data_IF_313649594186
#
_entry.id   IF_313649594186
#
_cell.length_a   1.000
_cell.length_b   1.000
_cell.length_c   1.000
_cell.angle_alpha   90.00
_cell.angle_beta   90.00
_cell.angle_gamma   90.00
#
_symmetry.space_group_name_H-M   'P 1'
#
loop_
_entity.id
_entity.type
_entity.pdbx_description
1 polymer ?
#
# COMPACT_ATOMS: atom_id res chain seq x y z
N UNK A 1 -12.68 -60.38 -59.41
CA UNK A 1 -11.38 -60.75 -58.75
C UNK A 1 -10.96 -59.28 -58.85
N UNK A 2 -11.23 -58.09 -59.69
CA UNK A 2 -10.63 -56.52 -59.73
C UNK A 2 -11.03 -55.99 -58.39
N UNK A 3 -12.61 -55.87 -58.23
CA UNK A 3 -13.09 -55.21 -57.32
C UNK A 3 -13.20 -56.22 -55.68
N UNK A 4 -12.41 -57.14 -55.70
CA UNK A 4 -12.51 -57.95 -54.49
C UNK A 4 -11.16 -57.34 -54.21
N UNK A 5 -9.84 -56.99 -54.62
CA UNK A 5 -8.62 -56.70 -54.18
C UNK A 5 -8.56 -55.25 -54.15
N UNK A 6 -9.67 -54.76 -54.01
CA UNK A 6 -10.27 -52.89 -54.05
C UNK A 6 -10.81 -53.20 -52.46
N UNK A 7 -11.65 -53.81 -52.18
CA UNK A 7 -11.85 -54.09 -50.95
C UNK A 7 -11.45 -54.60 -49.87
N UNK A 8 -10.33 -55.63 -50.25
CA UNK A 8 -9.54 -56.11 -48.97
C UNK A 8 -8.54 -55.07 -48.66
N UNK A 9 -7.55 -54.45 -49.98
CA UNK A 9 -6.46 -53.53 -49.75
C UNK A 9 -7.41 -52.37 -48.83
N UNK A 10 -8.66 -51.72 -48.83
CA UNK A 10 -9.26 -50.94 -47.71
C UNK A 10 -9.41 -51.68 -46.22
N UNK A 11 -9.55 -52.87 -46.32
CA UNK A 11 -9.57 -53.76 -45.10
C UNK A 11 -7.93 -53.99 -44.50
N UNK A 12 -7.05 -54.23 -45.22
CA UNK A 12 -6.08 -54.73 -44.82
C UNK A 12 -5.20 -54.58 -43.51
N UNK A 13 -5.70 -52.71 -43.01
CA UNK A 13 -5.12 -52.38 -41.78
C UNK A 13 -6.12 -52.40 -40.88
N UNK A 14 -7.28 -52.65 -40.99
CA UNK A 14 -7.93 -52.81 -39.63
C UNK A 14 -7.80 -54.49 -39.47
N UNK A 15 -7.43 -55.10 -40.44
CA UNK A 15 -7.25 -56.60 -40.40
C UNK A 15 -5.82 -57.07 -40.01
N UNK A 16 -4.96 -55.87 -39.96
CA UNK A 16 -3.52 -56.21 -39.24
C UNK A 16 -3.61 -55.86 -37.76
N UNK A 17 -4.72 -54.91 -37.38
CA UNK A 17 -4.89 -54.53 -35.98
C UNK A 17 -6.26 -55.64 -35.46
N UNK A 18 -6.13 -56.41 -35.92
CA UNK A 18 -7.12 -57.52 -35.68
C UNK A 18 -8.92 -57.07 -35.42
N UNK A 19 -8.77 -55.71 -35.90
CA UNK A 19 -10.29 -55.15 -35.60
C UNK A 19 -11.63 -55.37 -36.48
N UNK A 20 -11.30 -56.35 -37.52
CA UNK A 20 -12.59 -56.93 -38.26
C UNK A 20 -13.05 -58.22 -37.55
N UNK A 21 -14.47 -58.32 -38.02
CA UNK A 21 -15.09 -59.37 -38.09
C UNK A 21 -14.74 -60.57 -38.22
N UNK A 22 -14.60 -61.63 -37.63
CA UNK A 22 -14.32 -63.56 -37.74
C UNK A 22 -14.87 -63.66 -39.48
N UNK A 23 -16.34 -63.35 -39.40
CA UNK A 23 -16.59 -63.60 -40.99
C UNK A 23 -15.58 -62.31 -42.16
N UNK A 24 -15.54 -61.43 -42.20
CA UNK A 24 -14.28 -60.41 -42.65
C UNK A 24 -13.29 -61.14 -42.62
N UNK A 25 -12.75 -61.45 -41.69
CA UNK A 25 -10.98 -61.98 -41.15
C UNK A 25 -11.08 -63.17 -42.28
N UNK A 26 -12.18 -64.10 -42.27
CA UNK A 26 -12.53 -65.53 -43.67
C UNK A 26 -12.42 -64.86 -44.78
N UNK A 27 -12.73 -63.81 -44.91
CA UNK A 27 -13.08 -63.34 -46.03
C UNK A 27 -11.62 -63.04 -47.01
N UNK A 28 -11.01 -61.99 -45.71
CA UNK A 28 -10.10 -61.54 -46.23
C UNK A 28 -8.30 -62.48 -46.60
N UNK A 29 -8.48 -63.50 -45.61
CA UNK A 29 -7.75 -64.46 -45.29
C UNK A 29 -7.76 -65.59 -46.81
N UNK A 30 -8.76 -65.86 -47.47
CA UNK A 30 -9.14 -66.68 -48.37
C UNK A 30 -8.81 -66.21 -49.66
N UNK A 31 -8.65 -64.79 -49.37
CA UNK A 31 -8.22 -63.57 -50.77
C UNK A 31 -7.07 -63.86 -51.08
N UNK A 32 -6.18 -63.53 -49.65
CA UNK A 32 -4.59 -63.64 -49.31
C UNK A 32 -3.74 -64.57 -50.24
N UNK A 33 -4.97 -66.55 -50.30
CA UNK A 33 -4.15 -67.13 -50.60
C UNK A 33 -4.31 -67.12 -52.19
N UNK A 34 -4.74 -66.44 -52.51
CA UNK A 34 -5.18 -66.62 -54.37
C UNK A 34 -4.28 -65.13 -54.74
N UNK A 35 -3.87 -64.09 -54.08
CA UNK A 35 -3.73 -62.82 -54.70
C UNK A 35 -2.28 -62.64 -54.10
N UNK A 36 -1.42 -62.50 -54.84
CA UNK A 36 -0.32 -62.16 -54.95
C UNK A 36 0.18 -60.64 -54.67
N UNK A 37 -0.94 -59.89 -55.13
CA UNK A 37 -0.93 -58.44 -55.22
C UNK A 37 -0.81 -57.58 -53.38
N UNK A 38 -2.31 -58.40 -53.44
CA UNK A 38 -2.55 -58.00 -51.71
C UNK A 38 -1.35 -58.94 -50.65
N UNK A 39 -1.49 -59.73 -50.84
CA UNK A 39 -0.24 -60.36 -49.95
C UNK A 39 0.83 -59.56 -50.18
N UNK A 40 1.40 -59.16 -50.81
CA UNK A 40 2.85 -58.25 -51.09
C UNK A 40 2.68 -56.64 -50.97
N UNK A 41 0.95 -56.36 -50.43
CA UNK A 41 0.41 -54.94 -49.85
C UNK A 41 0.65 -55.17 -48.39
N UNK A 42 -0.48 -56.56 -47.89
CA UNK A 42 -0.03 -56.93 -46.26
C UNK A 42 1.51 -57.02 -45.51
N UNK A 43 2.64 -57.57 -46.40
CA UNK A 43 3.58 -57.59 -46.06
C UNK A 43 4.41 -56.36 -45.85
N UNK A 44 4.17 -55.49 -46.86
CA UNK A 44 4.66 -54.10 -46.76
C UNK A 44 3.90 -53.35 -46.01
N UNK A 45 2.47 -53.25 -45.40
CA UNK A 45 2.35 -52.94 -43.53
C UNK A 45 2.89 -53.14 -42.85
N UNK A 46 2.73 -54.75 -42.58
CA UNK A 46 3.40 -55.03 -41.36
C UNK A 46 5.39 -54.58 -41.30
N UNK A 47 5.84 -54.58 -42.64
CA UNK A 47 6.94 -53.92 -42.33
C UNK A 47 7.35 -52.42 -41.57
N UNK A 48 6.31 -51.62 -42.02
CA UNK A 48 6.12 -50.17 -41.17
C UNK A 48 6.47 -49.66 -41.88
N UNK A 49 6.32 -48.15 -41.67
CA UNK A 49 6.83 -47.31 -42.01
C UNK A 49 8.33 -47.15 -41.34
N UNK A 50 9.89 -46.89 -42.00
CA UNK A 50 11.04 -47.13 -41.43
C UNK A 50 11.24 -45.88 -40.92
N UNK A 51 10.99 -45.97 -40.38
CA UNK A 51 11.14 -44.70 -38.99
C UNK A 51 12.78 -44.47 -38.95
N UNK A 52 13.28 -43.76 -39.91
CA UNK A 52 14.72 -43.46 -39.76
C UNK A 52 14.74 -42.90 -38.43
N UNK A 53 15.49 -43.37 -37.56
CA UNK A 53 15.99 -43.30 -36.40
C UNK A 53 16.62 -41.73 -36.34
N UNK A 54 16.18 -40.61 -36.06
CA UNK A 54 16.16 -39.44 -35.81
C UNK A 54 17.32 -39.86 -35.11
N UNK A 55 18.67 -39.60 -35.33
CA UNK A 55 19.52 -39.90 -34.65
C UNK A 55 19.52 -39.57 -32.86
N UNK A 56 19.91 -40.17 -31.87
CA UNK A 56 19.29 -39.85 -30.19
C UNK A 56 20.48 -38.54 -30.49
N UNK A 57 21.11 -38.25 -31.16
CA UNK A 57 22.10 -37.16 -30.97
C UNK A 57 21.40 -35.80 -31.50
N UNK A 58 20.58 -35.88 -32.36
CA UNK A 58 19.75 -34.50 -32.96
C UNK A 58 18.23 -34.50 -31.58
N UNK A 59 17.99 -35.30 -30.93
CA UNK A 59 16.88 -34.94 -29.99
C UNK A 59 17.83 -34.50 -28.77
N UNK A 60 19.17 -35.02 -28.27
CA UNK A 60 19.57 -34.77 -27.10
C UNK A 60 20.24 -33.04 -27.27
N UNK A 61 20.42 -32.40 -28.98
CA UNK A 61 20.82 -30.99 -28.89
C UNK A 61 20.13 -30.17 -29.07
N UNK A 62 18.63 -30.72 -29.42
CA UNK A 62 17.21 -30.05 -29.63
C UNK A 62 17.17 -29.94 -27.91
N UNK A 63 17.01 -30.61 -27.31
CA UNK A 63 16.34 -30.47 -25.59
C UNK A 63 17.29 -29.85 -24.88
N UNK A 64 18.76 -29.62 -24.79
CA UNK A 64 19.37 -28.92 -24.58
C UNK A 64 19.78 -27.36 -25.13
N UNK A 65 19.17 -27.16 -26.29
CA UNK A 65 19.26 -26.22 -26.87
C UNK A 65 17.94 -24.94 -25.99
N UNK A 66 16.51 -26.29 -26.07
CA UNK A 66 15.36 -25.52 -25.27
C UNK A 66 15.36 -25.75 -23.84
N UNK A 67 16.24 -26.25 -23.22
CA UNK A 67 16.68 -26.12 -21.65
C UNK A 67 17.34 -24.96 -21.34
N UNK A 68 18.39 -24.32 -22.36
CA UNK A 68 19.46 -23.30 -22.11
C UNK A 68 18.33 -22.27 -22.73
N UNK A 69 17.41 -21.95 -23.37
CA UNK A 69 16.81 -21.03 -23.57
C UNK A 69 15.85 -20.86 -22.68
N UNK A 70 15.20 -21.93 -21.90
CA UNK A 70 14.03 -21.46 -20.69
C UNK A 70 14.74 -21.07 -19.87
N UNK A 71 16.57 -21.37 -19.65
CA UNK A 71 16.76 -21.09 -18.49
C UNK A 71 17.35 -19.52 -18.51
N UNK A 72 17.63 -19.55 -19.65
CA UNK A 72 17.85 -17.75 -20.25
C UNK A 72 16.73 -16.87 -20.30
N UNK A 73 15.67 -17.35 -20.90
CA UNK A 73 13.67 -16.58 -20.22
C UNK A 73 13.70 -16.16 -19.08
N UNK A 74 13.83 -17.54 -17.88
CA UNK A 74 14.02 -17.36 -16.62
C UNK A 74 14.66 -15.71 -15.87
N UNK A 75 15.84 -16.58 -16.06
CA UNK A 75 16.82 -15.16 -15.42
C UNK A 75 16.61 -13.87 -16.16
N UNK A 76 15.84 -13.48 -17.47
CA UNK A 76 15.70 -12.36 -17.52
C UNK A 76 14.43 -11.94 -16.93
N UNK A 77 13.78 -12.83 -16.78
CA UNK A 77 12.06 -12.42 -16.31
C UNK A 77 12.29 -12.44 -14.40
N UNK A 78 13.43 -13.55 -13.53
CA UNK A 78 13.90 -12.68 -12.72
C UNK A 78 14.86 -11.56 -12.44
N UNK A 79 15.40 -10.85 -13.18
CA UNK A 79 15.79 -9.95 -12.86
C UNK A 79 14.58 -9.03 -13.33
N UNK A 80 14.15 -8.47 -14.15
CA UNK A 80 12.59 -7.95 -14.02
C UNK A 80 11.43 -7.78 -12.65
N UNK A 81 11.57 -9.18 -12.87
CA UNK A 81 10.76 -9.28 -11.29
C UNK A 81 11.64 -8.49 -9.99
N UNK A 82 12.65 -8.49 -9.99
CA UNK A 82 13.51 -8.16 -8.74
C UNK A 82 13.67 -6.56 -9.12
N UNK A 83 13.38 -5.89 -10.35
CA UNK A 83 13.50 -4.55 -10.27
C UNK A 83 12.29 -4.14 -10.31
N UNK A 84 11.26 -4.66 -10.27
CA UNK A 84 9.88 -4.19 -10.10
C UNK A 84 9.68 -4.50 -8.75
N UNK A 85 10.04 -5.46 -8.04
CA UNK A 85 9.92 -5.56 -6.74
C UNK A 85 10.96 -4.48 -5.60
N UNK A 86 11.77 -4.41 -6.40
CA UNK A 86 12.81 -3.18 -5.74
C UNK A 86 11.98 -1.67 -6.10
N UNK A 87 11.12 -1.87 -7.14
CA UNK A 87 10.93 -0.57 -7.25
C UNK A 87 9.43 -0.05 -6.31
N UNK A 88 8.91 -1.50 -6.09
CA UNK A 88 7.79 -1.36 -5.24
C UNK A 88 8.42 -1.21 -3.98
N UNK A 89 8.55 -1.56 -3.20
CA UNK A 89 10.03 -1.48 -1.91
C UNK A 89 10.27 0.17 -1.87
N UNK A 90 10.65 0.31 -2.92
CA UNK A 90 11.47 2.12 -2.80
C UNK A 90 10.06 2.99 -2.71
N UNK A 91 8.77 2.82 -3.50
CA UNK A 91 7.68 3.45 -3.34
C UNK A 91 7.27 3.32 -1.82
N UNK A 92 7.08 1.78 -1.58
CA UNK A 92 6.30 1.41 0.20
C UNK A 92 7.14 2.31 0.86
N UNK A 93 8.66 2.40 0.82
CA UNK A 93 9.49 3.27 2.08
C UNK A 93 8.91 4.39 1.87
N UNK A 94 8.80 5.62 0.32
CA UNK A 94 8.92 6.65 0.43
C UNK A 94 7.37 7.07 1.24
N UNK A 95 6.23 6.42 0.82
CA UNK A 95 4.80 6.16 1.38
C UNK A 95 5.48 6.32 2.88
N UNK A 96 6.06 5.20 3.54
CA UNK A 96 6.19 4.73 5.23
C UNK A 96 6.48 6.62 5.53
N UNK A 97 7.70 6.45 4.66
CA UNK A 97 7.97 7.97 5.52
C UNK A 97 7.17 9.24 5.17
N UNK A 98 6.77 9.76 3.98
CA UNK A 98 5.33 10.30 4.14
C UNK A 98 4.74 10.28 5.08
N UNK A 99 4.13 9.03 5.52
CA UNK A 99 3.18 9.24 6.13
C UNK A 99 3.44 8.93 7.67
N UNK A 100 4.38 8.92 7.99
CA UNK A 100 5.49 9.09 9.32
C UNK A 100 5.71 10.54 9.46
N UNK A 101 6.10 11.57 8.30
CA UNK A 101 5.69 12.88 8.52
C UNK A 101 4.34 13.69 8.43
N UNK A 102 3.94 13.08 7.89
CA UNK A 102 2.09 13.56 7.31
C UNK A 102 0.97 12.69 7.56
N UNK A 103 0.72 12.49 9.09
CA UNK A 103 -0.10 11.41 9.32
C UNK A 103 -1.24 11.57 8.38
N UNK A 104 -2.20 10.55 8.03
CA UNK A 104 -3.33 10.78 7.06
C UNK A 104 -4.61 11.52 7.94
N UNK A 105 -4.79 11.98 9.30
CA UNK A 105 -5.97 12.40 9.58
C UNK A 105 -5.07 14.20 9.68
N UNK A 106 -3.89 14.35 9.56
CA UNK A 106 -3.89 15.86 9.32
C UNK A 106 -3.87 16.38 8.17
N UNK A 107 -4.02 15.41 7.21
CA UNK A 107 -4.49 16.10 5.72
C UNK A 107 -6.08 15.74 5.78
N UNK A 108 -6.73 14.62 6.46
CA UNK A 108 -8.03 15.20 6.65
C UNK A 108 -8.49 16.23 6.95
N UNK A 109 -8.21 16.81 8.06
CA UNK A 109 -8.30 17.67 9.58
C UNK A 109 -7.73 18.79 8.43
N UNK A 110 -7.04 18.97 7.72
CA UNK A 110 -6.79 20.22 6.81
C UNK A 110 -7.82 20.17 5.47
N UNK A 111 -7.93 19.15 4.96
CA UNK A 111 -9.24 19.18 3.80
C UNK A 111 -10.76 19.87 4.18
N UNK A 112 -10.72 18.94 5.77
CA UNK A 112 -12.05 19.91 6.24
C UNK A 112 -12.04 21.48 6.71
N UNK A 113 -10.81 22.12 7.14
CA UNK A 113 -10.77 23.30 7.58
C UNK A 113 -11.00 23.87 6.05
N UNK A 114 -10.47 23.67 5.13
CA UNK A 114 -10.20 24.01 3.90
C UNK A 114 -12.28 24.43 3.08
N UNK A 115 -12.86 23.41 3.64
CA UNK A 115 -13.59 23.29 2.71
C UNK A 115 -14.83 23.48 3.53
N UNK A 116 -14.84 23.96 5.17
CA UNK A 116 -15.19 24.56 6.00
C UNK A 116 -15.03 25.82 6.29
N UNK A 117 -14.05 26.75 5.52
CA UNK A 117 -13.65 28.05 5.65
C UNK A 117 -13.11 28.27 6.63
N UNK A 118 -12.82 27.87 7.82
CA UNK A 118 -12.55 28.16 8.89
C UNK A 118 -10.99 28.87 8.90
N UNK A 119 -10.16 28.76 8.34
CA UNK A 119 -8.62 29.22 7.84
C UNK A 119 -8.59 29.83 6.74
N UNK A 120 -7.81 31.16 6.93
CA UNK A 120 -7.72 31.38 5.67
C UNK A 120 -6.29 30.57 4.38
N UNK A 121 -6.68 31.03 3.41
CA UNK A 121 -5.79 29.91 2.25
C UNK A 121 -4.11 30.31 2.99
N UNK A 122 -3.89 31.25 3.45
CA UNK A 122 -2.27 31.70 3.90
C UNK A 122 -2.22 31.22 4.92
N UNK A 123 -2.93 30.73 6.49
CA UNK A 123 -2.97 30.09 7.20
C UNK A 123 -3.04 28.63 6.82
N UNK A 124 -3.89 27.98 6.19
CA UNK A 124 -4.01 26.62 5.65
C UNK A 124 -2.25 26.64 5.16
N UNK A 125 -1.71 27.13 4.26
CA UNK A 125 -0.31 27.24 3.45
C UNK A 125 0.89 26.82 4.81
N UNK A 126 0.70 27.68 5.66
CA UNK A 126 1.37 27.75 6.49
C UNK A 126 1.35 26.28 7.35
N UNK A 127 -0.12 25.27 7.41
CA UNK A 127 -0.20 24.11 8.18
C UNK A 127 1.39 23.03 7.70
N UNK A 128 1.20 23.14 6.41
CA UNK A 128 2.59 22.08 5.47
C UNK A 128 3.67 22.66 5.67
N UNK A 129 4.04 23.69 6.26
CA UNK A 129 5.76 24.70 6.59
C UNK A 129 6.08 23.39 7.86
N UNK A 130 7.17 22.45 7.61
CA UNK A 130 7.82 22.30 8.74
C UNK A 130 8.61 22.76 9.58
N UNK A 131 9.23 23.56 9.31
CA UNK A 131 9.90 24.81 9.51
C UNK A 131 11.43 24.23 9.72
N UNK A 132 12.35 25.17 10.22
CA UNK A 132 13.39 24.82 10.50
C UNK A 132 14.01 24.17 12.17
N UNK A 133 14.98 24.03 12.12
CA UNK A 133 15.26 23.11 13.89
C UNK A 133 15.43 24.15 14.90
N UNK A 134 15.80 25.37 14.02
CA UNK A 134 15.88 26.78 15.06
C UNK A 134 14.72 27.01 15.45
N UNK A 135 13.66 27.33 14.59
CA UNK A 135 11.80 27.74 15.06
C UNK A 135 11.52 26.54 15.51
N UNK A 136 11.48 25.06 15.27
CA UNK A 136 11.17 24.11 16.48
C UNK A 136 11.71 24.13 18.01
N UNK A 137 13.08 24.44 18.23
CA UNK A 137 13.43 24.27 19.17
C UNK A 137 12.80 25.53 20.19
N UNK A 138 13.10 27.16 19.54
CA UNK A 138 12.52 28.13 20.04
C UNK A 138 11.07 27.80 20.73
N UNK A 139 9.89 27.27 19.30
CA UNK A 139 7.94 27.23 19.96
C UNK A 139 8.26 25.83 20.75
N UNK A 140 9.23 25.16 21.54
CA UNK A 140 9.22 24.29 22.37
C UNK A 140 8.94 25.21 23.85
N UNK A 141 9.80 26.49 24.15
CA UNK A 141 9.09 27.01 25.00
C UNK A 141 8.11 27.42 25.12
N UNK A 142 6.88 28.21 24.05
CA UNK A 142 5.83 28.19 23.65
C UNK A 142 5.05 27.22 24.24
N UNK A 143 5.56 26.17 24.07
CA UNK A 143 4.29 24.63 24.23
C UNK A 143 4.86 24.62 25.35
N UNK A 144 5.91 24.65 26.17
CA UNK A 144 5.87 24.67 27.42
C UNK A 144 5.22 25.23 28.35
N UNK A 145 4.65 26.28 28.12
CA UNK A 145 4.22 27.15 29.00
C UNK A 145 2.78 27.00 28.26
N UNK A 146 2.47 26.28 27.57
CA UNK A 146 1.09 25.85 26.73
C UNK A 146 0.62 24.81 27.60
N UNK A 147 1.69 23.79 27.94
CA UNK A 147 1.28 22.15 28.53
C UNK A 147 1.02 22.46 30.13
N UNK A 148 1.77 23.94 30.76
CA UNK A 148 1.84 24.05 31.84
C UNK A 148 0.12 24.72 32.32
N UNK A 149 -0.42 25.37 31.38
CA UNK A 149 -1.20 26.22 31.53
C UNK A 149 -2.62 24.74 31.32
N UNK A 150 -2.38 23.91 30.77
CA UNK A 150 -3.24 22.90 30.15
C UNK A 150 -3.61 21.97 31.82
N UNK A 151 -1.92 21.98 32.44
CA UNK A 151 -2.22 21.15 33.84
C UNK A 151 -2.69 22.47 35.10
N UNK A 152 -2.86 23.55 34.50
CA UNK A 152 -3.46 24.46 35.80
C UNK A 152 -4.76 24.55 35.78
N UNK A 153 -5.11 24.51 36.71
CA UNK A 153 -6.08 24.98 37.28
C UNK A 153 -6.93 26.36 36.55
N UNK A 154 -8.09 26.59 36.57
CA UNK A 154 -8.60 28.19 36.22
C UNK A 154 -9.50 28.74 37.37
N UNK A 155 -8.21 29.48 38.13
CA UNK A 155 -8.58 30.48 38.86
C UNK A 155 -9.50 31.83 38.54
N UNK A 156 -10.31 32.12 39.39
CA UNK A 156 -11.30 33.11 38.76
C UNK A 156 -10.27 34.41 38.97
N UNK A 157 -10.18 35.04 38.05
CA UNK A 157 -9.84 36.54 37.75
C UNK A 157 -7.83 36.40 36.89
N UNK A 158 -7.55 37.21 37.33
CA UNK A 158 -6.56 37.69 36.13
C UNK A 158 -5.24 37.15 36.78
N UNK A 159 -5.01 35.96 37.41
CA UNK A 159 -4.06 35.55 37.62
C UNK A 159 -3.53 34.27 36.47
N UNK A 160 -3.88 33.65 35.91
CA UNK A 160 -3.89 33.09 34.42
C UNK A 160 -3.66 33.61 33.69
N UNK A 161 -3.84 34.63 33.42
CA UNK A 161 -3.73 35.49 32.21
C UNK A 161 -2.08 36.40 32.65
N UNK A 162 -2.22 36.68 33.67
CA UNK A 162 -0.80 37.35 33.69
C UNK A 162 0.27 36.45 33.73
N UNK A 163 0.02 34.96 33.52
CA UNK A 163 1.31 33.80 33.73
C UNK A 163 1.44 33.61 32.60
N UNK A 164 -0.06 33.28 31.49
CA UNK A 164 0.03 32.83 30.59
C UNK A 164 -0.51 33.21 29.46
N UNK A 165 -0.91 34.54 29.55
CA UNK A 165 -1.60 35.62 28.08
C UNK A 165 -2.36 34.58 28.07
N UNK A 166 -2.99 34.32 26.39
CA UNK A 166 -3.78 34.04 25.73
C UNK A 166 -3.82 32.67 25.77
N UNK A 167 -2.69 31.53 26.61
CA UNK A 167 -2.70 30.32 26.58
C UNK A 167 -3.74 30.36 28.20
N UNK A 168 -3.89 30.94 28.74
CA UNK A 168 -4.48 30.77 30.36
C UNK A 168 -5.99 30.01 29.60
N UNK A 169 -6.38 30.30 28.38
CA UNK A 169 -7.76 29.56 28.15
C UNK A 169 -7.38 27.93 27.77
N UNK A 170 -6.65 27.49 28.06
CA UNK A 170 -6.38 25.83 28.47
C UNK A 170 -6.17 25.45 29.69
N UNK A 171 -6.43 26.72 30.75
CA UNK A 171 -6.20 26.31 32.14
C UNK A 171 -7.86 25.35 31.87
N UNK A 172 -8.04 24.36 32.90
CA UNK A 172 -9.25 23.54 33.14
C UNK A 172 -10.28 24.62 34.22
N UNK A 173 -11.64 24.65 34.08
CA UNK A 173 -12.54 25.22 34.52
C UNK A 173 -12.94 24.11 35.27
N UNK A 174 -12.32 24.39 36.75
CA UNK A 174 -13.40 23.51 37.42
C UNK A 174 -14.48 23.99 38.30
N UNK A 175 -14.95 25.21 38.15
CA UNK A 175 -16.07 25.69 38.77
C UNK A 175 -17.41 25.24 37.79
N UNK A 176 -16.96 24.94 36.58
CA UNK A 176 -18.45 24.76 35.44
C UNK A 176 -18.65 23.12 35.17
N UNK A 177 -17.70 22.80 35.15
CA UNK A 177 -18.00 21.15 34.87
C UNK A 177 -17.99 20.43 36.51
N UNK A 178 -18.05 20.83 37.74
CA UNK A 178 -18.45 20.01 38.49
C UNK A 178 -17.75 18.73 39.20
N UNK A 179 -18.11 17.69 40.16
CA UNK A 179 -16.79 16.91 40.56
C UNK A 179 -16.73 16.06 39.08
N UNK A 180 -15.75 16.45 38.58
CA UNK A 180 -14.65 15.84 37.84
C UNK A 180 -13.26 14.96 38.10
N UNK A 181 -13.13 13.84 37.91
CA UNK A 181 -11.70 13.78 38.42
C UNK A 181 -10.53 13.75 38.32
N UNK A 182 -10.20 13.75 36.73
CA UNK A 182 -8.94 13.94 36.40
C UNK A 182 -9.07 14.27 34.70
N UNK A 183 -7.59 15.32 34.25
CA UNK A 183 -7.97 15.77 33.03
C UNK A 183 -6.42 15.52 32.85
N UNK A 184 -6.91 14.85 31.01
CA UNK A 184 -5.86 14.66 30.08
C UNK A 184 -5.79 15.63 29.36
N UNK A 185 -4.18 15.24 28.74
CA UNK A 185 -3.95 16.08 27.72
C UNK A 185 -3.04 15.97 26.56
N UNK A 186 -2.93 16.42 25.71
CA UNK A 186 -1.97 15.99 24.90
C UNK A 186 -1.97 16.93 23.81
N UNK A 187 -0.65 17.29 23.32
CA UNK A 187 0.07 18.69 23.21
C UNK A 187 1.13 18.40 21.60
N UNK A 188 0.93 18.49 20.71
CA UNK A 188 1.97 18.63 19.79
C UNK A 188 2.33 19.40 18.71
N UNK A 189 3.41 19.47 18.64
CA UNK A 189 3.80 20.84 17.49
C UNK A 189 3.94 20.57 15.99
N UNK A 190 2.93 21.32 15.40
CA UNK A 190 2.98 20.39 13.92
C UNK A 190 3.85 21.52 13.24
N UNK A 191 4.11 22.68 13.20
CA UNK A 191 4.76 23.41 12.51
C UNK A 191 4.69 24.96 12.89
N UNK A 192 6.47 25.52 12.57
CA UNK A 192 6.78 26.74 13.42
C UNK A 192 7.64 27.66 12.20
N UNK A 193 7.34 28.44 12.22
CA UNK A 193 8.16 29.67 11.76
C UNK A 193 8.54 31.12 12.54
N UNK A 194 9.63 31.00 12.91
CA UNK A 194 10.18 32.42 13.95
C UNK A 194 11.48 33.57 13.23
N UNK A 195 10.00 34.32 12.40
CA UNK A 195 10.77 35.01 12.41
C UNK A 195 11.69 36.28 13.51
N UNK A 196 12.12 37.10 13.06
CA UNK A 196 13.22 38.19 14.16
C UNK A 196 12.40 38.82 15.24
N UNK A 197 10.76 38.98 14.80
CA UNK A 197 10.23 39.60 15.63
C UNK A 197 8.63 39.12 16.01
N UNK A 198 8.10 38.66 14.77
CA UNK A 198 6.60 37.88 15.00
C UNK A 198 7.09 36.30 14.43
N UNK A 199 6.10 35.65 14.24
CA UNK A 199 5.94 34.36 14.05
C UNK A 199 5.00 33.35 13.96
N UNK A 200 4.58 32.27 13.37
CA UNK A 200 3.55 31.54 13.76
C UNK A 200 4.19 30.08 14.21
N UNK A 201 2.65 29.42 15.24
CA UNK A 201 3.20 28.26 15.92
C UNK A 201 1.87 27.41 15.19
N UNK A 202 1.68 26.06 15.15
CA UNK A 202 0.85 25.27 14.18
C UNK A 202 0.89 24.00 15.52
N UNK A 203 0.07 24.18 16.39
CA UNK A 203 -0.04 22.87 17.17
C UNK A 203 -1.10 22.05 17.06
N UNK A 204 -1.22 20.80 17.62
CA UNK A 204 -2.56 19.71 17.69
C UNK A 204 -2.48 19.49 19.22
N UNK A 205 -3.78 19.55 19.73
CA UNK A 205 -4.28 19.11 21.22
C UNK A 205 -5.16 18.25 20.80
N UNK A 206 -5.66 18.05 22.01
CA UNK A 206 -6.58 16.74 22.48
C UNK A 206 -6.52 17.28 24.15
N UNK A 207 -7.60 17.62 24.31
CA UNK A 207 -8.06 18.00 25.55
C UNK A 207 -9.03 17.53 26.68
N UNK A 208 -9.84 16.55 27.59
CA UNK A 208 -10.30 15.80 28.08
C UNK A 208 -10.53 15.97 29.40
N UNK A 209 -11.83 16.11 30.35
CA UNK A 209 -11.83 16.38 31.80
C UNK A 209 -13.12 15.00 32.04
N UNK A 210 -12.49 14.01 32.54
CA UNK A 210 -12.77 12.31 33.24
C UNK A 210 -13.60 12.85 34.25
N UNK A 211 -15.00 12.00 34.52
CA UNK A 211 -15.39 11.28 35.72
C UNK A 211 -14.92 10.48 36.81
N UNK A 212 -15.08 10.28 38.03
CA UNK A 212 -14.86 9.10 38.63
C UNK A 212 -14.66 7.94 38.50
N UNK A 213 -15.84 8.08 37.40
CA UNK A 213 -16.22 6.40 36.81
C UNK A 213 -15.42 6.38 35.53
N UNK A 214 -14.26 6.88 35.45
CA UNK A 214 -13.24 7.43 34.02
C UNK A 214 -14.17 7.77 32.82
N UNK A 215 -15.88 7.89 32.92
CA UNK A 215 -16.43 8.34 31.52
C UNK A 215 -16.11 10.04 31.38
N UNK A 216 -16.01 10.31 30.36
CA UNK A 216 -15.86 11.65 29.52
C UNK A 216 -16.64 12.21 30.23
N UNK A 217 -16.35 13.53 30.99
CA UNK A 217 -17.22 14.79 31.12
C UNK A 217 -17.44 15.00 30.04
N UNK A 218 -16.39 15.79 29.64
CA UNK A 218 -16.47 16.80 28.48
C UNK A 218 -14.69 16.73 27.96
N UNK A 219 -14.68 17.64 26.46
CA UNK A 219 -13.41 17.12 25.86
C UNK A 219 -13.79 17.60 24.31
N UNK A 220 -12.31 18.18 23.80
CA UNK A 220 -11.62 18.38 22.21
C UNK A 220 -10.83 17.72 22.06
N UNK A 221 -11.01 16.78 21.15
CA UNK A 221 -10.12 15.64 20.34
C UNK A 221 -9.48 16.35 19.38
N UNK A 222 -8.16 16.44 19.00
CA UNK A 222 -7.94 16.64 17.93
C UNK A 222 -8.04 18.01 16.96
N UNK A 223 -7.02 18.91 18.08
CA UNK A 223 -8.19 20.46 17.41
C UNK A 223 -6.60 20.77 16.90
N UNK A 224 -7.08 21.23 15.61
CA UNK A 224 -5.41 22.19 15.50
C UNK A 224 -5.53 23.34 15.54
N UNK A 225 -4.87 24.18 16.02
CA UNK A 225 -4.89 25.43 16.50
C UNK A 225 -3.48 25.90 15.77
N UNK A 226 -4.12 27.71 15.77
CA UNK A 226 -2.71 28.56 14.98
C UNK A 226 -2.54 29.41 15.80
N UNK A 227 -1.34 29.46 15.95
CA UNK A 227 -0.89 30.48 17.40
C UNK A 227 -0.13 31.59 16.19
N UNK A 228 -0.21 33.41 16.50
CA UNK A 228 0.26 33.84 16.22
C UNK A 228 1.33 34.04 17.51
N UNK A 229 2.57 34.28 17.27
CA UNK A 229 3.44 35.16 18.36
C UNK A 229 4.34 35.99 18.03
N UNK A 230 4.87 36.89 18.58
CA UNK A 230 5.64 37.89 19.13
C UNK A 230 6.38 37.73 19.76
N UNK A 231 7.92 38.66 19.76
CA UNK A 231 8.37 38.94 20.66
C UNK A 231 8.57 39.72 21.83
N UNK A 232 7.70 39.95 23.25
CA UNK A 232 8.01 40.82 23.86
C UNK A 232 8.83 41.65 24.56
N UNK A 233 9.23 42.64 25.06
CA UNK A 233 10.33 43.40 25.16
C UNK A 233 11.65 42.71 26.51
N UNK A 234 11.01 41.37 26.87
CA UNK A 234 12.29 40.41 27.20
C UNK A 234 12.75 39.47 26.57
N UNK A 235 12.50 39.71 25.51
CA UNK A 235 13.00 38.75 23.79
C UNK A 235 12.35 37.29 24.20
N UNK A 236 11.38 36.99 24.74
CA UNK A 236 10.55 35.96 24.74
C UNK A 236 8.78 36.05 23.88
N UNK A 237 9.08 34.94 22.90
CA UNK A 237 7.54 34.26 22.23
C UNK A 237 6.71 34.47 23.00
N UNK A 238 5.99 35.49 22.90
CA UNK A 238 4.31 35.32 23.47
C UNK A 238 3.57 35.41 22.46
N UNK A 239 2.25 34.06 22.72
CA UNK A 239 0.96 34.02 21.93
C UNK A 239 -0.01 35.18 21.73
N UNK A 240 0.20 36.09 20.67
CA UNK A 240 -1.03 37.37 20.68
C UNK A 240 -2.45 37.35 19.94
N UNK A 241 -2.53 35.91 18.70
CA UNK A 241 -3.50 35.47 18.75
C UNK A 241 -3.45 34.08 18.48
N UNK A 242 -4.87 33.32 19.33
CA UNK A 242 -4.93 32.34 18.81
C UNK A 242 -6.60 31.61 17.58
N UNK A 243 -6.11 31.22 16.88
CA UNK A 243 -7.37 30.51 16.08
C UNK A 243 -7.49 28.87 16.23
N UNK A 244 -8.38 28.73 16.55
CA UNK A 244 -9.32 27.28 16.59
C UNK A 244 -10.25 27.32 16.17
N UNK A 245 -10.66 25.83 15.58
CA UNK A 245 -12.21 25.74 15.14
C UNK A 245 -12.71 24.47 15.66
N UNK A 246 -13.90 24.38 16.12
CA UNK A 246 -14.20 22.80 17.77
C UNK A 246 -14.89 21.93 16.37
#
# INVERSE_FOLDING_TARGET
MKNECSIVRDILPLYLESMVSDETGAFVKEHLKGCLECTAELEALKAGPKVEKIGSEMRDSLETEVIKSMKATRKKFRKKAYRAAAIIAGIFIIVCVLLHFFPVYRIVDIGAMTMGNYYSSDQIAKAFYIGSASDRREAQAVLRLADQAFNDVQHTGVENEEKYGLLARYATDTDSYGDTAFNEHSLELWSAHLGKDEGYIWVYYSSGTFNHDGSIAHGSWNIPSFWKVERNDSGEWVVVQIREYP
#
